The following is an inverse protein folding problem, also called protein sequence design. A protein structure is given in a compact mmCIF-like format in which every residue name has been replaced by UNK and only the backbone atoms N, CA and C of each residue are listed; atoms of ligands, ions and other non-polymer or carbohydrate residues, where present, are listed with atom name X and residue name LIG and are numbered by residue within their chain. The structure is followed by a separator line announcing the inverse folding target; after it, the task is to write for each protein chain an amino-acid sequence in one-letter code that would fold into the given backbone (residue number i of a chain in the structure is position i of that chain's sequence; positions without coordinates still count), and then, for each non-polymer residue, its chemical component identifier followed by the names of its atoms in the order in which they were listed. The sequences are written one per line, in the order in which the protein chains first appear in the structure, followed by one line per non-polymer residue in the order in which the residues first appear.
data_IF_253071210330
#
_entry.id   IF_253071210330
#
_cell.length_a   1.000
_cell.length_b   1.000
_cell.length_c   1.000
_cell.angle_alpha   90.00
_cell.angle_beta   90.00
_cell.angle_gamma   90.00
#
_symmetry.space_group_name_H-M   'P 1'
#
loop_
_entity.id
_entity.type
_entity.pdbx_description
1 polymer ?
#
# COMPACT_ATOMS: atom_id res chain seq x y z
N UNK A 1 9.11 12.33 11.29
CA UNK A 1 8.32 12.09 10.58
C UNK A 1 7.74 10.91 11.10
N UNK A 2 6.89 10.18 11.37
CA UNK A 2 6.21 9.05 11.91
C UNK A 2 6.91 8.01 10.71
N UNK A 3 6.09 8.23 9.48
CA UNK A 3 6.19 7.51 8.13
C UNK A 3 7.11 7.48 8.29
N UNK A 4 8.32 8.15 8.09
CA UNK A 4 9.47 7.84 7.41
C UNK A 4 10.49 7.17 8.33
N UNK A 5 10.24 7.36 9.71
CA UNK A 5 10.74 6.56 10.89
C UNK A 5 10.39 4.83 11.05
N UNK A 6 9.04 4.66 11.14
CA UNK A 6 8.52 3.58 10.64
C UNK A 6 9.21 2.49 9.32
N UNK A 7 8.90 2.96 8.56
CA UNK A 7 9.05 2.52 6.93
C UNK A 7 10.72 2.25 7.24
N UNK A 8 11.46 3.17 7.39
CA UNK A 8 12.55 2.87 7.08
C UNK A 8 13.29 1.73 8.81
N UNK A 9 12.70 1.67 9.64
CA UNK A 9 12.83 0.99 10.52
C UNK A 9 12.81 -0.42 10.06
N UNK A 10 11.46 -0.83 9.16
CA UNK A 10 11.28 -1.88 8.99
C UNK A 10 11.75 -2.54 8.01
N UNK A 11 12.66 -1.70 7.03
CA UNK A 11 12.85 -1.66 5.66
C UNK A 11 14.45 -2.14 5.74
N UNK A 12 15.23 -1.62 6.86
CA UNK A 12 16.53 -1.80 7.33
C UNK A 12 16.50 -3.05 8.49
N UNK A 13 15.13 -3.59 8.70
CA UNK A 13 15.11 -5.17 9.35
C UNK A 13 15.69 -6.26 7.99
N UNK A 14 16.50 -7.17 8.41
CA UNK A 14 16.96 -8.16 8.00
C UNK A 14 16.30 -9.45 8.55
N UNK A 15 15.80 -9.99 7.60
CA UNK A 15 15.20 -10.96 8.00
C UNK A 15 16.35 -12.36 7.83
N UNK A 16 16.99 -12.69 9.16
CA UNK A 16 18.24 -13.38 9.78
C UNK A 16 17.88 -14.87 9.28
N UNK A 17 16.19 -15.52 9.31
CA UNK A 17 15.97 -16.72 9.14
C UNK A 17 15.70 -16.93 7.94
N UNK A 18 15.83 -16.27 6.43
CA UNK A 18 14.98 -16.35 5.77
C UNK A 18 16.25 -17.07 4.16
N UNK A 19 16.40 -18.22 4.06
CA UNK A 19 17.16 -18.41 3.13
C UNK A 19 16.89 -18.43 1.70
N UNK A 20 16.16 -17.82 1.27
CA UNK A 20 15.48 -17.39 -0.15
C UNK A 20 15.97 -16.45 -0.55
N UNK A 21 17.24 -15.93 -1.49
CA UNK A 21 17.67 -14.78 -1.90
C UNK A 21 16.84 -14.03 -2.61
N UNK A 22 15.35 -14.22 -2.85
CA UNK A 22 14.23 -13.46 -3.84
C UNK A 22 13.50 -13.22 -2.74
N UNK A 23 13.52 -12.78 -1.55
CA UNK A 23 12.65 -12.77 -0.95
C UNK A 23 12.52 -10.73 -0.36
N UNK A 24 11.69 -10.42 -0.52
CA UNK A 24 11.57 -8.92 -0.06
C UNK A 24 10.33 -8.76 0.52
N UNK A 25 10.07 -7.12 1.46
CA UNK A 25 9.24 -6.86 2.66
C UNK A 25 8.28 -5.76 1.60
N UNK A 26 6.99 -6.28 1.65
CA UNK A 26 6.30 -5.49 1.24
C UNK A 26 5.31 -4.10 2.04
N UNK A 27 5.91 -3.04 1.97
CA UNK A 27 4.41 -2.41 2.47
C UNK A 27 3.70 -1.73 1.39
N UNK A 28 2.68 -2.02 2.77
CA UNK A 28 1.33 -1.26 2.21
C UNK A 28 0.61 -0.05 2.53
N UNK A 29 0.71 0.90 1.92
CA UNK A 29 0.24 2.52 2.45
C UNK A 29 -1.39 2.48 2.05
N UNK A 30 -2.21 2.34 2.76
CA UNK A 30 -3.46 2.42 2.23
C UNK A 30 -3.85 4.20 2.18
N UNK A 31 -4.52 4.51 1.92
CA UNK A 31 -5.13 5.81 1.64
C UNK A 31 -4.19 7.10 1.70
N UNK A 32 -2.91 6.87 0.45
CA UNK A 32 -2.12 7.15 0.64
C UNK A 32 -2.45 9.14 0.35
N UNK A 33 -3.65 9.03 -0.82
CA UNK A 33 -3.86 10.23 -1.06
C UNK A 33 -4.22 11.07 0.27
N UNK A 34 -4.16 10.73 1.32
CA UNK A 34 -4.41 11.66 2.77
C UNK A 34 -3.15 12.20 3.43
N UNK A 35 -2.21 11.57 2.54
CA UNK A 35 -0.74 12.14 2.82
C UNK A 35 -0.55 13.76 2.78
N UNK A 36 0.20 14.57 3.57
CA UNK A 36 0.44 15.42 2.97
C UNK A 36 1.62 15.53 2.02
N UNK A 37 1.96 16.52 1.40
CA UNK A 37 2.79 16.76 0.33
C UNK A 37 4.15 16.08 1.46
N UNK A 38 4.41 16.92 2.02
CA UNK A 38 5.65 16.77 3.17
C UNK A 38 5.75 15.42 3.18
N UNK A 39 5.00 14.51 3.72
CA UNK A 39 4.99 12.96 4.02
C UNK A 39 5.36 12.06 2.80
N UNK A 40 4.87 12.36 1.71
CA UNK A 40 4.70 11.87 0.45
C UNK A 40 6.41 11.99 -0.18
N UNK A 41 6.87 13.23 0.18
CA UNK A 41 8.14 13.73 -0.58
C UNK A 41 9.31 12.74 0.31
N UNK A 42 9.10 12.51 1.98
CA UNK A 42 9.83 11.79 2.95
C UNK A 42 9.38 9.85 2.10
N UNK A 43 8.06 10.01 1.61
CA UNK A 43 8.05 8.70 1.39
C UNK A 43 9.07 8.47 0.24
N UNK A 44 9.20 9.32 -1.04
CA UNK A 44 9.83 9.05 -1.95
C UNK A 44 11.10 8.64 -1.64
N UNK A 45 11.46 9.52 -0.69
CA UNK A 45 13.35 9.23 -0.41
C UNK A 45 13.27 7.92 0.27
N UNK A 46 12.47 7.21 1.13
CA UNK A 46 12.72 6.01 1.52
C UNK A 46 12.62 4.99 0.63
N UNK A 47 11.28 4.66 -0.76
CA UNK A 47 11.50 4.04 -2.31
C UNK A 47 12.80 4.09 -2.82
N UNK A 48 13.72 5.00 -2.90
CA UNK A 48 14.53 5.34 -3.62
C UNK A 48 15.93 4.37 -3.03
N UNK A 49 15.90 4.45 -1.32
CA UNK A 49 16.69 4.09 -0.40
C UNK A 49 16.78 2.83 -0.59
N UNK A 50 15.53 2.06 -0.72
CA UNK A 50 15.27 0.95 0.37
C UNK A 50 14.94 0.42 -1.47
N UNK A 51 15.65 0.11 -2.34
CA UNK A 51 14.86 -0.53 -3.99
C UNK A 51 14.95 -1.99 -4.18
N UNK A 52 16.14 -2.50 -3.35
CA UNK A 52 16.51 -3.93 -3.29
C UNK A 52 15.30 -5.00 -2.91
N UNK A 53 14.84 -4.76 -1.31
CA UNK A 53 14.35 -5.57 -0.56
C UNK A 53 13.03 -5.31 0.13
N UNK A 54 12.76 -3.99 -0.77
CA UNK A 54 11.50 -3.51 -0.26
C UNK A 54 10.56 -3.33 -1.41
N UNK A 55 9.53 -3.75 -1.57
CA UNK A 55 8.09 -3.32 -2.53
C UNK A 55 7.17 -2.24 -1.13
N UNK A 56 6.47 -1.47 -2.50
CA UNK A 56 5.82 -0.41 -1.98
C UNK A 56 4.65 -0.91 -2.83
N UNK A 57 3.20 -0.94 -2.24
CA UNK A 57 1.90 -0.74 -2.62
C UNK A 57 1.12 0.41 -2.37
N UNK A 58 0.71 1.45 -3.09
CA UNK A 58 -0.18 2.38 -2.43
C UNK A 58 -1.32 2.13 -3.50
N UNK A 59 -2.09 2.55 -1.92
CA UNK A 59 -3.62 2.14 -2.58
C UNK A 59 -4.01 4.02 -2.13
N UNK A 60 -4.74 4.11 -3.10
CA UNK A 60 -5.71 5.64 -3.21
C UNK A 60 -6.77 5.94 -3.83
N UNK A 61 -7.72 6.66 -3.79
CA UNK A 61 -9.07 7.06 -4.66
C UNK A 61 -8.24 7.79 -5.33
N UNK A 62 -7.70 9.42 -4.98
CA UNK A 62 -7.51 10.15 -5.94
C UNK A 62 -5.94 10.59 -6.51
N UNK A 63 -5.53 9.76 -7.53
CA UNK A 63 -4.24 9.63 -7.62
C UNK A 63 -3.51 11.25 -8.46
N UNK A 64 -4.51 11.94 -8.82
CA UNK A 64 -3.79 13.09 -8.53
C UNK A 64 -3.51 14.20 -7.19
N UNK A 65 -3.71 13.29 -5.95
CA UNK A 65 -3.49 14.12 -5.21
C UNK A 65 -2.20 13.14 -4.68
N UNK A 66 -1.42 12.42 -5.40
CA UNK A 66 0.14 11.76 -5.19
C UNK A 66 0.67 12.80 -5.86
N UNK A 67 2.05 12.72 -5.57
CA UNK A 67 2.98 13.42 -6.28
C UNK A 67 3.60 13.12 -7.29
N UNK A 68 3.93 13.71 -8.57
CA UNK A 68 4.10 12.83 -9.60
C UNK A 68 5.45 12.13 -9.55
N UNK A 69 6.20 12.44 -8.50
CA UNK A 69 7.68 11.92 -8.30
C UNK A 69 7.38 10.64 -7.54
N UNK A 70 6.25 10.06 -6.87
CA UNK A 70 5.76 8.96 -6.69
C UNK A 70 5.07 8.14 -7.87
N UNK A 71 4.03 8.96 -8.35
CA UNK A 71 3.63 8.25 -9.54
C UNK A 71 4.58 7.42 -10.47
N UNK A 72 5.55 8.29 -10.49
CA UNK A 72 6.49 8.26 -12.14
C UNK A 72 7.46 6.61 -11.36
N UNK A 73 7.38 6.11 -10.18
CA UNK A 73 8.35 4.92 -9.73
C UNK A 73 7.50 4.03 -9.59
N UNK A 74 6.17 3.75 -9.34
CA UNK A 74 4.96 3.09 -9.48
C UNK A 74 4.24 2.69 -10.75
N UNK A 75 3.97 1.29 -11.20
CA UNK A 75 3.35 0.98 -12.45
C UNK A 75 1.76 1.25 -11.76
N UNK A 76 0.90 1.92 -12.67
CA UNK A 76 -0.23 2.10 -11.54
C UNK A 76 -1.23 1.12 -12.41
N UNK A 77 -2.33 0.45 -11.42
CA UNK A 77 -3.45 -0.18 -11.57
C UNK A 77 -4.67 0.57 -11.26
N UNK A 78 -5.72 0.32 -12.53
CA UNK A 78 -7.01 1.28 -11.97
C UNK A 78 -8.15 0.00 -12.09
N UNK A 79 -8.42 0.76 -10.65
CA UNK A 79 -9.29 -0.14 -10.58
C UNK A 79 -10.89 -0.10 -10.82
N UNK A 80 -11.67 -0.36 -11.60
CA UNK A 80 -12.73 0.12 -11.96
C UNK A 80 -14.02 0.20 -10.92
N UNK A 81 -14.63 0.97 -10.59
CA UNK A 81 -16.02 1.03 -9.18
C UNK A 81 -16.98 -0.17 -9.95
N UNK A 82 -16.83 -1.34 -8.91
CA UNK A 82 -17.46 -2.30 -8.55
C UNK A 82 -19.43 -2.10 -8.89
N UNK A 83 -19.64 -2.51 -10.17
CA UNK A 83 -20.79 -2.69 -10.44
C UNK A 83 -22.06 -3.14 -9.32
N UNK A 84 -23.43 -2.73 -9.42
CA UNK A 84 -24.48 -2.93 -8.30
C UNK A 84 -24.35 -4.33 -8.14
N UNK A 85 -23.76 -5.24 -9.12
CA UNK A 85 -24.44 -6.70 -8.99
C UNK A 85 -23.16 -7.37 -8.16
N UNK A 86 -22.59 -6.82 -8.40
CA UNK A 86 -21.19 -7.07 -7.75
C UNK A 86 -21.17 -6.48 -5.91
N UNK A 87 -21.39 -5.39 -5.88
CA UNK A 87 -22.04 -4.95 -4.76
C UNK A 87 -23.01 -5.55 -4.23
N UNK A 88 -23.62 -6.00 -4.59
CA UNK A 88 -25.12 -6.39 -4.19
C UNK A 88 -24.70 -8.07 -3.40
N UNK A 89 -23.72 -8.35 -4.52
CA UNK A 89 -23.62 -9.73 -4.10
C UNK A 89 -22.63 -10.13 -3.05
N UNK A 90 -21.75 -9.16 -2.56
CA UNK A 90 -20.66 -8.75 -1.63
C UNK A 90 -21.74 -8.55 -0.03
N UNK A 91 -22.81 -7.73 -0.68
CA UNK A 91 -23.76 -7.52 0.78
C UNK A 91 -24.16 -8.80 1.22
N UNK A 92 -24.68 -9.42 0.78
CA UNK A 92 -25.29 -10.87 0.14
C UNK A 92 -24.89 -11.78 1.26
N UNK A 93 -23.27 -11.40 0.94
CA UNK A 93 -22.14 -12.46 1.36
C UNK A 93 -21.85 -12.74 2.83
N UNK A 94 -21.58 -11.27 3.41
CA UNK A 94 -21.37 -10.08 4.33
C UNK A 94 -22.81 -10.40 5.48
N UNK A 95 -24.03 -10.37 4.91
CA UNK A 95 -24.80 -10.92 5.38
C UNK A 95 -25.46 -12.28 5.79
N UNK A 96 -25.21 -13.36 5.05
CA UNK A 96 -25.07 -14.13 5.71
C UNK A 96 -24.22 -14.79 6.06
N UNK A 97 -22.85 -14.52 6.44
CA UNK A 97 -21.92 -14.21 7.45
C UNK A 97 -22.17 -13.95 8.82
N UNK A 98 -22.98 -13.02 9.21
CA UNK A 98 -23.22 -12.08 10.05
C UNK A 98 -24.13 -13.33 10.33
N UNK A 99 -25.51 -13.90 10.33
CA UNK A 99 -26.37 -14.99 10.29
C UNK A 99 -25.79 -15.88 11.06
N UNK A 100 -24.61 -16.21 11.26
CA UNK A 100 -23.65 -17.18 11.28
C UNK A 100 -23.44 -16.60 13.44
N UNK A 101 -22.99 -15.80 13.20
CA UNK A 101 -22.75 -15.40 14.66
C UNK A 101 -23.35 -14.79 15.54
N UNK A 102 -24.37 -14.46 15.16
CA UNK A 102 -25.74 -14.14 15.75
C UNK A 102 -26.70 -15.56 16.20
#
# INVERSE_FOLDING_TARGET
DVVRGQIKAFASTRNVFSTQKDTFKLVILDEADAMTQAAQAALRRVMEQYTRNVRFCIICNYVNKIIPAIQSRCTRFRFSPLDRVQVERQIDSVIAAEQYVL
#
